data_IF_525427799871
#
_entry.id   IF_525427799871
#
_cell.length_a   1.000
_cell.length_b   1.000
_cell.length_c   1.000
_cell.angle_alpha   90.00
_cell.angle_beta   90.00
_cell.angle_gamma   90.00
#
_symmetry.space_group_name_H-M   'P 1'
#
loop_
_entity.id
_entity.type
_entity.pdbx_description
1 polymer ?
#
# COMPACT_ATOMS: atom_id res chain seq x y z
N UNK A 1 28.24 5.07 1.11
CA UNK A 1 27.30 4.58 2.08
C UNK A 1 26.32 4.99 1.24
N UNK A 2 25.60 3.98 0.58
CA UNK A 2 24.42 4.34 -0.65
C UNK A 2 23.40 4.50 0.16
N UNK A 3 22.87 5.77 0.28
CA UNK A 3 21.66 5.92 0.82
C UNK A 3 20.23 5.61 -0.28
N UNK A 4 19.31 4.49 0.24
CA UNK A 4 18.14 3.95 -0.46
C UNK A 4 17.27 4.96 -1.25
N UNK A 5 17.65 4.68 -2.65
CA UNK A 5 16.96 5.93 -3.72
C UNK A 5 15.18 5.71 -3.38
N UNK A 6 14.85 6.84 -2.17
CA UNK A 6 13.34 6.55 -1.79
C UNK A 6 12.44 6.42 -3.69
N UNK A 7 12.40 5.59 -4.47
CA UNK A 7 12.07 5.55 -5.60
C UNK A 7 10.22 6.12 -5.68
N UNK A 8 9.81 5.84 -4.43
CA UNK A 8 8.25 6.22 -4.11
C UNK A 8 8.68 8.15 -4.65
N UNK A 9 9.21 9.08 -3.49
CA UNK A 9 9.84 10.11 -4.10
C UNK A 9 9.64 10.88 -5.61
N UNK A 10 10.43 9.96 -6.52
CA UNK A 10 10.54 10.17 -7.43
C UNK A 10 9.51 10.30 -8.54
N UNK A 11 8.81 9.34 -8.04
CA UNK A 11 7.25 8.86 -8.73
C UNK A 11 6.56 10.11 -8.93
N UNK A 12 6.19 10.55 -7.42
CA UNK A 12 5.40 11.41 -7.06
C UNK A 12 5.86 12.96 -7.33
N UNK A 13 7.40 13.16 -7.65
CA UNK A 13 7.74 14.66 -7.73
C UNK A 13 8.03 14.38 -9.38
N UNK A 14 7.67 13.50 -10.24
CA UNK A 14 7.85 13.20 -11.60
C UNK A 14 6.87 14.38 -12.21
N UNK A 15 7.95 14.98 -13.30
CA UNK A 15 7.62 16.38 -13.86
C UNK A 15 6.64 15.13 -15.47
N UNK A 16 6.55 14.32 -15.18
CA UNK A 16 5.81 13.31 -16.31
C UNK A 16 4.32 13.98 -15.92
N UNK A 17 3.24 14.36 -17.02
CA UNK A 17 2.14 14.34 -16.90
C UNK A 17 1.25 12.64 -16.80
N UNK A 18 1.70 11.95 -17.36
CA UNK A 18 0.93 10.94 -18.08
C UNK A 18 0.84 10.24 -16.29
N UNK A 19 2.15 10.00 -15.86
CA UNK A 19 2.86 9.54 -14.57
C UNK A 19 2.00 10.06 -13.66
N UNK A 20 1.79 11.25 -13.42
CA UNK A 20 1.05 12.22 -12.01
C UNK A 20 -0.56 11.99 -12.31
N UNK A 21 -1.27 11.82 -13.48
CA UNK A 21 -2.48 11.47 -13.84
C UNK A 21 -2.83 9.99 -13.28
N UNK A 22 -1.71 9.44 -13.51
CA UNK A 22 -2.18 7.86 -12.68
C UNK A 22 -2.02 7.56 -11.49
N UNK A 23 -1.03 8.15 -10.97
CA UNK A 23 -0.87 8.70 -9.61
C UNK A 23 -2.06 9.00 -8.98
N UNK A 24 -2.66 10.48 -9.60
CA UNK A 24 -3.61 10.67 -9.21
C UNK A 24 -5.05 9.83 -8.93
N UNK A 25 -5.06 9.65 -9.95
CA UNK A 25 -6.24 8.28 -10.16
C UNK A 25 -5.72 7.25 -8.79
N UNK A 26 -4.99 6.47 -8.84
CA UNK A 26 -4.56 5.58 -7.91
C UNK A 26 -5.02 6.26 -6.28
N UNK A 27 -4.51 7.50 -6.17
CA UNK A 27 -5.33 7.95 -4.69
C UNK A 27 -6.26 8.29 -4.33
N UNK A 28 -7.11 8.83 -5.36
CA UNK A 28 -8.76 8.97 -5.85
C UNK A 28 -9.41 7.89 -5.65
N UNK A 29 -8.81 6.54 -6.33
CA UNK A 29 -9.50 5.23 -5.68
C UNK A 29 -9.11 4.74 -4.05
N UNK A 30 -8.14 5.01 -4.04
CA UNK A 30 -7.82 4.59 -2.05
C UNK A 30 -8.63 5.75 -1.44
N UNK A 31 -8.68 6.64 -1.61
CA UNK A 31 -10.09 8.07 -0.97
C UNK A 31 -11.48 6.95 -0.95
N UNK A 32 -11.64 6.84 -2.28
CA UNK A 32 -13.28 6.30 -2.42
C UNK A 32 -12.85 5.02 -1.52
N UNK A 33 -11.98 3.81 -1.61
CA UNK A 33 -12.90 2.72 -0.73
C UNK A 33 -12.54 3.12 0.63
N UNK A 34 -11.32 4.19 0.91
CA UNK A 34 -11.74 4.54 2.52
C UNK A 34 -13.02 5.12 2.78
N UNK A 35 -13.24 5.95 2.10
CA UNK A 35 -14.49 6.60 2.20
C UNK A 35 -15.94 5.20 2.27
N UNK A 36 -15.89 4.51 1.66
CA UNK A 36 -16.56 3.17 1.30
C UNK A 36 -16.69 2.28 2.81
N UNK A 37 -15.27 1.94 3.51
CA UNK A 37 -14.96 1.51 4.17
C UNK A 37 -15.69 2.33 5.97
N UNK A 38 -15.23 3.30 6.07
CA UNK A 38 -15.76 4.81 6.97
C UNK A 38 -15.07 4.18 7.93
N UNK A 39 -13.61 3.87 8.25
CA UNK A 39 -13.13 3.36 9.56
C UNK A 39 -13.37 4.48 10.77
N UNK A 40 -13.60 3.86 11.70
CA UNK A 40 -12.87 5.09 13.17
C UNK A 40 -11.30 5.24 13.49
N UNK A 41 -10.30 4.09 13.18
CA UNK A 41 -9.24 4.20 13.21
C UNK A 41 -8.63 3.52 11.96
N UNK A 42 -7.28 4.02 11.40
CA UNK A 42 -6.49 3.52 10.06
C UNK A 42 -5.44 3.32 10.47
N UNK A 43 -4.57 2.06 10.03
CA UNK A 43 -3.10 2.01 10.01
C UNK A 43 -2.74 1.84 8.31
N UNK A 44 -1.65 2.84 8.30
CA UNK A 44 -0.74 2.34 7.14
C UNK A 44 0.18 1.81 6.74
N UNK A 45 0.62 0.25 6.75
CA UNK A 45 1.57 -0.17 6.42
C UNK A 45 2.28 0.10 5.78
N UNK A 46 3.87 0.49 5.86
CA UNK A 46 4.83 0.81 4.83
C UNK A 46 4.23 2.12 4.47
N UNK A 47 4.03 3.05 5.20
CA UNK A 47 3.71 4.33 4.76
C UNK A 47 4.54 5.32 3.68
N UNK A 48 6.09 4.93 4.09
CA UNK A 48 6.86 5.66 3.49
C UNK A 48 6.82 7.11 3.94
N UNK A 49 7.05 8.17 2.68
CA UNK A 49 6.96 9.30 2.91
C UNK A 49 5.35 9.96 3.50
N UNK A 50 4.31 9.28 3.22
CA UNK A 50 3.29 9.46 3.70
C UNK A 50 2.11 10.22 2.55
N UNK A 51 2.67 9.52 1.37
CA UNK A 51 1.88 10.45 0.35
C UNK A 51 0.27 9.80 0.47
N UNK A 52 -0.14 8.46 0.72
CA UNK A 52 -1.84 8.03 1.13
C UNK A 52 -2.07 8.41 2.39
N UNK A 53 -1.02 8.81 3.41
CA UNK A 53 -1.79 9.42 4.43
C UNK A 53 -1.92 10.81 3.76
N UNK A 54 -1.51 11.88 3.41
CA UNK A 54 -1.58 13.24 2.54
C UNK A 54 -2.41 12.85 1.98
N UNK A 55 -2.98 12.03 1.06
CA UNK A 55 -4.46 11.78 -0.22
C UNK A 55 -5.74 12.05 1.46
N UNK A 56 -5.72 11.19 2.27
CA UNK A 56 -6.34 11.05 3.13
C UNK A 56 -6.60 12.28 3.52
N UNK A 57 -5.56 12.95 4.32
CA UNK A 57 -6.00 14.33 4.46
C UNK A 57 -6.61 15.38 3.96
N UNK A 58 -6.37 15.38 3.30
CA UNK A 58 -6.22 16.62 1.86
C UNK A 58 -7.99 16.24 1.58
N UNK A 59 -8.42 14.49 1.95
CA UNK A 59 -10.00 14.34 1.00
C UNK A 59 -11.05 14.53 2.47
N UNK A 60 -10.82 15.49 3.46
CA UNK A 60 -11.09 15.46 4.82
C UNK A 60 -11.46 14.05 5.61
N UNK A 61 -10.35 13.35 5.45
CA UNK A 61 -10.79 12.24 6.33
C UNK A 61 -10.72 12.87 7.62
N UNK A 62 -11.41 12.25 8.42
CA UNK A 62 -11.34 12.83 10.00
C UNK A 62 -11.41 11.15 10.69
N UNK A 63 -10.77 10.52 10.59
CA UNK A 63 -10.44 9.08 11.44
C UNK A 63 -9.03 9.42 11.82
N UNK A 64 -8.87 8.12 13.10
CA UNK A 64 -7.38 7.92 13.68
C UNK A 64 -6.86 7.86 12.55
N UNK A 65 -5.31 8.15 12.68
CA UNK A 65 -4.62 7.74 11.35
C UNK A 65 -3.13 7.78 11.98
N UNK A 66 -2.51 6.25 12.02
CA UNK A 66 -1.30 5.68 12.14
C UNK A 66 -0.86 5.13 11.27
N UNK A 67 1.07 5.82 10.49
CA UNK A 67 1.44 5.02 9.90
C UNK A 67 2.51 4.46 10.06
N UNK A 68 3.02 3.30 9.78
CA UNK A 68 4.38 2.77 9.80
C UNK A 68 5.17 2.76 9.35
N UNK A 69 6.51 2.74 9.52
CA UNK A 69 7.47 2.27 8.12
C UNK A 69 8.71 1.75 8.69
N UNK A 70 9.60 1.12 8.31
CA UNK A 70 10.83 0.81 8.72
C UNK A 70 12.25 1.80 8.57
N UNK A 71 11.61 3.13 8.23
CA UNK A 71 12.56 3.82 7.09
C UNK A 71 12.54 5.03 8.13
N UNK A 72 13.42 5.37 8.86
CA UNK A 72 13.36 6.66 9.82
C UNK A 72 13.41 7.95 8.63
N UNK A 73 14.18 7.70 7.73
CA UNK A 73 14.34 8.62 6.88
C UNK A 73 13.14 9.15 6.22
N UNK A 74 12.58 8.11 5.50
CA UNK A 74 11.07 8.14 4.98
C UNK A 74 10.11 8.71 5.72
N UNK A 75 9.75 8.39 6.93
CA UNK A 75 8.97 8.94 8.51
C UNK A 75 9.48 10.73 9.02
N UNK A 76 10.69 10.90 8.72
CA UNK A 76 11.29 12.05 8.80
C UNK A 76 10.80 13.19 7.56
N UNK A 77 10.83 12.55 6.40
CA UNK A 77 10.04 13.30 5.08
C UNK A 77 8.01 13.32 5.57
N UNK A 78 7.87 11.98 5.90
CA UNK A 78 6.10 12.19 6.22
C UNK A 78 6.03 12.93 7.42
N UNK A 79 7.00 13.55 8.47
CA UNK A 79 6.31 14.42 9.53
C UNK A 79 6.43 15.70 8.88
N UNK A 80 7.49 15.98 8.18
CA UNK A 80 7.78 17.26 7.29
C UNK A 80 6.55 18.06 6.87
N UNK A 81 5.69 16.93 6.57
CA UNK A 81 4.47 17.48 5.19
C UNK A 81 3.15 16.76 6.13
N UNK A 82 3.07 16.39 6.71
CA UNK A 82 1.55 15.58 7.40
C UNK A 82 1.17 16.40 8.84
N UNK A 83 0.28 16.37 8.75
CA UNK A 83 -0.69 17.27 10.43
C UNK A 83 -0.37 16.19 11.26
N UNK A 84 0.46 17.17 12.25
CA UNK A 84 1.25 16.58 14.12
C UNK A 84 -0.53 15.53 14.50
N UNK A 85 -1.44 15.31 14.14
CA UNK A 85 -2.53 14.86 14.68
C UNK A 85 -2.44 13.34 14.07
N UNK A 86 -1.42 12.92 12.84
CA UNK A 86 -1.07 11.78 12.07
C UNK A 86 -0.32 10.71 13.26
N UNK A 87 0.02 9.92 13.57
CA UNK A 87 0.73 9.20 14.45
C UNK A 87 1.45 8.28 13.86
N UNK A 88 2.70 9.00 13.36
CA UNK A 88 3.96 7.95 12.38
C UNK A 88 4.67 7.50 13.66
N UNK A 89 5.39 6.25 13.55
CA UNK A 89 6.24 5.37 14.31
C UNK A 89 6.47 4.86 13.35
N UNK A 90 8.13 4.57 13.58
CA UNK A 90 9.12 3.04 13.53
C UNK A 90 8.27 2.02 14.06
N UNK A 91 8.09 0.99 13.10
CA UNK A 91 7.71 0.01 13.83
C UNK A 91 7.68 -1.33 13.09
N UNK A 92 7.96 -2.63 12.87
CA UNK A 92 7.75 -3.70 12.25
C UNK A 92 6.37 -4.32 12.28
N UNK A 93 5.29 -4.26 11.42
CA UNK A 93 3.72 -4.78 11.33
C UNK A 93 3.79 -5.77 12.25
N UNK A 94 4.73 -7.07 12.52
CA UNK A 94 4.86 -8.38 13.41
C UNK A 94 4.77 -7.95 14.85
N UNK A 95 5.69 -6.63 14.65
CA UNK A 95 5.66 -6.33 17.00
C UNK A 95 4.55 -5.89 16.52
N UNK A 96 3.56 -4.82 16.19
CA UNK A 96 2.38 -4.55 16.14
C UNK A 96 1.16 -5.25 16.60
N UNK A 97 1.45 -6.29 15.56
CA UNK A 97 0.49 -7.68 15.79
C UNK A 97 0.65 -8.07 17.53
N UNK A 98 1.71 -8.61 17.63
CA UNK A 98 2.29 -9.18 18.82
C UNK A 98 1.78 -8.32 20.14
N UNK A 99 1.93 -7.07 19.93
CA UNK A 99 1.48 -5.69 20.83
C UNK A 99 -0.17 -5.82 21.21
N UNK A 100 -1.05 -7.18 20.22
CA UNK A 100 -2.44 -6.87 20.09
C UNK A 100 -2.93 -5.53 19.98
N UNK A 101 -2.42 -4.55 18.88
CA UNK A 101 -2.93 -3.47 18.51
C UNK A 101 -3.92 -4.19 17.47
N UNK A 102 -4.90 -3.35 16.78
CA UNK A 102 -6.29 -3.33 16.10
C UNK A 102 -6.63 -2.27 15.17
N UNK A 103 -6.79 -2.26 14.23
CA UNK A 103 -7.37 -1.11 13.73
C UNK A 103 -9.09 -1.56 13.05
N UNK A 104 -8.98 0.06 12.44
CA UNK A 104 -11.00 -1.13 11.75
C UNK A 104 -10.31 -0.93 10.26
N UNK A 105 -9.61 -0.07 9.91
CA UNK A 105 -8.85 -0.49 7.78
C UNK A 105 -7.25 -0.55 8.89
N UNK A 106 -6.62 -1.79 7.66
CA UNK A 106 -5.25 -1.52 7.80
C UNK A 106 -5.19 -1.80 5.96
N UNK A 107 -4.24 -0.60 5.89
CA UNK A 107 -4.03 -0.07 4.40
C UNK A 107 -2.33 -0.50 4.24
N UNK A 108 -2.38 -0.93 3.14
CA UNK A 108 -1.04 -1.98 2.70
C UNK A 108 -0.75 -1.56 1.13
N UNK A 109 -0.35 -0.48 0.76
CA UNK A 109 -0.31 -0.18 -0.79
C UNK A 109 1.08 -0.31 -1.55
N UNK A 110 1.62 -1.01 -2.32
CA UNK A 110 2.70 -1.09 -3.12
C UNK A 110 3.76 -1.41 -2.39
N UNK A 111 3.44 -2.40 -1.23
CA UNK A 111 4.41 -3.05 -0.23
C UNK A 111 4.38 -4.55 -0.23
N UNK A 112 3.64 -5.39 -0.83
CA UNK A 112 3.22 -6.63 -0.72
C UNK A 112 4.03 -7.56 -1.59
N UNK A 113 5.00 -6.87 -3.05
CA UNK A 113 5.49 -7.10 -3.57
C UNK A 113 6.97 -7.24 -3.28
N UNK A 114 7.45 -6.53 -2.12
CA UNK A 114 8.84 -6.51 -1.83
C UNK A 114 8.57 -7.42 -0.51
N UNK A 115 7.68 -8.20 -0.08
CA UNK A 115 7.54 -8.92 1.39
C UNK A 115 7.91 -10.39 0.78
N UNK A 116 9.15 -10.90 1.20
CA UNK A 116 9.93 -12.37 0.90
C UNK A 116 8.50 -13.86 1.15
N UNK A 117 7.53 -13.06 2.19
CA UNK A 117 7.05 -14.21 2.99
C UNK A 117 5.32 -13.69 3.01
N UNK A 118 4.59 -13.33 1.90
CA UNK A 118 3.29 -12.91 2.03
C UNK A 118 2.36 -13.34 2.61
N UNK A 119 2.63 -14.86 2.26
CA UNK A 119 1.52 -15.55 3.47
C UNK A 119 1.89 -15.29 5.45
N UNK A 120 3.00 -15.43 5.47
CA UNK A 120 3.10 -14.82 6.80
C UNK A 120 2.66 -13.11 7.62
N UNK A 121 2.86 -12.23 5.99
CA UNK A 121 2.32 -11.00 6.44
C UNK A 121 0.86 -11.35 6.40
N UNK A 122 0.19 -12.11 5.33
CA UNK A 122 -0.83 -12.19 5.50
C UNK A 122 -2.04 -12.86 7.03
N UNK A 123 -1.16 -13.28 7.73
CA UNK A 123 -1.48 -13.93 9.29
C UNK A 123 -0.97 -12.56 9.53
N UNK A 124 -0.24 -11.38 9.72
CA UNK A 124 -0.09 -10.10 10.63
C UNK A 124 -1.10 -9.27 10.29
N UNK A 125 -1.41 -9.35 9.00
CA UNK A 125 -2.51 -8.38 8.46
C UNK A 125 -4.15 -8.86 9.32
N UNK A 126 -4.29 -10.36 9.53
CA UNK A 126 -5.26 -10.46 10.10
C UNK A 126 -5.68 -9.64 11.54
N UNK A 127 -4.58 -10.18 11.77
CA UNK A 127 -4.36 -9.73 13.62
C UNK A 127 -4.26 -8.76 13.64
N UNK A 128 -4.41 -7.84 13.04
CA UNK A 128 -4.10 -6.05 13.03
C UNK A 128 -5.29 -5.47 12.65
N UNK A 129 -6.55 -6.41 11.64
CA UNK A 129 -7.46 -5.82 11.03
C UNK A 129 -8.71 -6.05 11.96
N UNK A 130 -9.50 -5.35 12.41
CA UNK A 130 -10.74 -5.48 12.80
C UNK A 130 -11.68 -5.63 11.77
N UNK A 131 -12.00 -4.55 10.68
CA UNK A 131 -13.09 -5.01 9.75
C UNK A 131 -12.92 -5.14 8.47
N UNK A 132 -11.68 -3.88 8.17
CA UNK A 132 -11.60 -4.01 6.64
C UNK A 132 -9.90 -4.02 6.45
N UNK A 133 -9.57 -4.38 5.08
CA UNK A 133 -8.57 -4.22 4.31
C UNK A 133 -8.25 -3.79 3.45
N UNK A 134 -7.52 -2.80 2.80
CA UNK A 134 -7.25 -2.04 1.69
C UNK A 134 -5.74 -2.31 0.98
N UNK A 135 -5.54 -3.11 0.19
CA UNK A 135 -4.52 -3.85 -0.49
C UNK A 135 -4.33 -3.37 -2.09
N UNK A 136 -2.77 -2.86 -2.22
CA UNK A 136 -2.75 -3.18 -3.92
C UNK A 136 -1.45 -3.20 -3.99
N UNK A 137 -1.11 -4.33 -5.21
CA UNK A 137 0.36 -4.67 -5.87
C UNK A 137 0.23 -4.06 -7.35
N UNK A 138 1.32 -4.22 -7.86
CA UNK A 138 1.48 -3.70 -9.37
C UNK A 138 1.22 -4.52 -10.10
N UNK A 139 0.45 -4.27 -11.45
CA UNK A 139 -0.03 -5.56 -12.28
C UNK A 139 1.05 -5.68 -12.76
N UNK A 140 1.73 -6.95 -12.54
CA UNK A 140 3.55 -6.89 -13.04
C UNK A 140 2.80 -7.43 -14.80
N UNK A 141 2.51 -8.03 -15.10
CA UNK A 141 2.49 -8.33 -16.73
C UNK A 141 2.75 -7.36 -17.38
N UNK A 142 2.05 -5.86 -17.21
CA UNK A 142 2.14 -4.77 -17.62
C UNK A 142 3.39 -3.94 -17.57
N UNK A 143 3.97 -3.61 -16.18
CA UNK A 143 5.12 -3.51 -15.57
C UNK A 143 6.41 -3.91 -16.64
N UNK A 144 6.33 -5.19 -16.27
CA UNK A 144 7.31 -5.95 -16.93
C UNK A 144 7.40 -5.71 -18.33
N UNK A 145 6.51 -5.31 -19.22
CA UNK A 145 6.55 -5.20 -20.89
C UNK A 145 7.01 -3.81 -20.70
N UNK A 146 6.51 -2.63 -19.99
CA UNK A 146 6.50 -1.28 -20.15
C UNK A 146 8.14 -1.63 -20.13
N UNK A 147 8.74 -2.11 -18.77
CA UNK A 147 10.29 -2.00 -18.40
C UNK A 147 11.09 -2.64 -19.86
N UNK A 148 10.67 -3.64 -20.45
CA UNK A 148 11.48 -4.24 -21.74
C UNK A 148 11.08 -3.14 -22.63
N UNK A 149 9.77 -2.80 -23.06
CA UNK A 149 10.05 -1.24 -23.84
C UNK A 149 10.78 -0.43 -23.88
N UNK A 150 11.07 0.04 -22.54
CA UNK A 150 11.90 1.45 -22.37
C UNK A 150 13.66 0.51 -22.04
N UNK A 151 13.92 -0.49 -22.47
CA UNK A 151 15.23 -0.94 -22.78
C UNK A 151 15.92 -1.37 -21.01
N UNK A 152 14.73 -1.04 -20.01
CA UNK A 152 15.28 -1.83 -18.67
C UNK A 152 15.08 -3.15 -18.23
N UNK A 153 16.09 -3.43 -17.02
CA UNK A 153 15.69 -5.03 -16.51
C UNK A 153 15.76 -5.82 -17.62
N UNK A 154 15.93 -5.85 -19.10
CA UNK A 154 16.41 -6.54 -20.06
C UNK A 154 16.38 -7.86 -19.67
N UNK A 155 17.75 -8.34 -19.13
CA UNK A 155 18.19 -9.53 -18.85
C UNK A 155 17.42 -10.12 -17.38
N UNK A 156 16.47 -9.87 -17.18
CA UNK A 156 15.51 -10.38 -16.10
C UNK A 156 13.88 -10.30 -16.25
N UNK A 157 13.68 -9.85 -17.93
CA UNK A 157 12.41 -9.87 -19.02
C UNK A 157 11.64 -8.88 -18.07
N UNK A 158 12.51 -7.31 -17.64
CA UNK A 158 11.76 -6.37 -17.47
C UNK A 158 11.30 -6.99 -15.77
N UNK A 159 11.31 -7.64 -15.16
CA UNK A 159 11.02 -7.63 -13.82
C UNK A 159 11.87 -6.79 -12.63
N UNK A 160 11.31 -6.05 -12.07
CA UNK A 160 12.14 -5.22 -10.88
C UNK A 160 13.03 -5.92 -10.14
N UNK A 161 13.71 -5.91 -10.09
CA UNK A 161 14.84 -6.53 -8.94
C UNK A 161 14.25 -6.73 -7.90
N UNK A 162 13.30 -5.46 -6.98
CA UNK A 162 13.32 -5.17 -5.83
C UNK A 162 11.38 -5.69 -5.21
N UNK A 163 11.47 -6.51 -6.89
CA UNK A 163 9.73 -6.99 -6.67
C UNK A 163 10.20 -8.68 -6.63
N UNK A 164 9.88 -9.14 -5.53
CA UNK A 164 9.80 -10.48 -5.06
C UNK A 164 8.70 -11.50 -5.41
N UNK A 165 7.63 -10.55 -5.20
CA UNK A 165 6.49 -11.49 -5.72
C UNK A 165 5.63 -11.03 -6.80
N UNK A 166 5.27 -11.48 -7.72
CA UNK A 166 4.89 -11.07 -9.33
C UNK A 166 3.16 -11.40 -9.17
N UNK A 167 2.46 -10.22 -9.05
CA UNK A 167 0.96 -10.74 -9.06
C UNK A 167 0.38 -10.26 -10.67
N UNK A 168 -0.63 -11.22 -11.04
CA UNK A 168 -1.52 -10.90 -11.68
C UNK A 168 -3.05 -10.73 -10.82
N UNK A 169 -3.96 -10.07 -11.22
CA UNK A 169 -5.57 -9.33 -10.81
C UNK A 169 -5.89 -10.17 -10.49
N UNK A 170 -6.07 -11.27 -10.65
CA UNK A 170 -6.71 -13.02 -10.81
C UNK A 170 -6.21 -13.60 -9.46
N UNK A 171 -4.58 -13.75 -9.24
CA UNK A 171 -3.87 -13.92 -8.53
C UNK A 171 -3.98 -13.52 -7.33
N UNK A 172 -3.93 -12.35 -7.12
CA UNK A 172 -4.36 -11.62 -6.34
C UNK A 172 -5.44 -11.59 -5.39
N UNK A 173 -6.54 -11.02 -6.44
CA UNK A 173 -8.22 -11.29 -5.79
C UNK A 173 -8.47 -12.58 -5.17
N UNK A 174 -7.71 -13.74 -5.63
CA UNK A 174 -7.58 -15.30 -5.18
C UNK A 174 -7.11 -15.49 -3.95
N UNK A 175 -6.12 -14.70 -3.88
CA UNK A 175 -4.85 -14.57 -2.71
C UNK A 175 -5.68 -14.04 -1.50
N UNK A 176 -6.07 -12.57 -1.26
CA UNK A 176 -7.19 -12.26 -0.46
C UNK A 176 -8.14 -12.94 -0.04
N UNK A 177 -9.02 -13.57 -0.78
CA UNK A 177 -10.09 -14.21 -1.04
C UNK A 177 -9.88 -15.49 -0.10
N UNK A 178 -8.41 -15.88 0.20
CA UNK A 178 -8.73 -17.02 1.11
C UNK A 178 -8.97 -16.47 2.51
N UNK A 179 -8.89 -15.20 3.23
CA UNK A 179 -9.24 -14.84 4.38
C UNK A 179 -10.28 -13.87 4.49
N UNK A 180 -10.13 -13.14 3.64
CA UNK A 180 -11.23 -11.49 3.74
C UNK A 180 -12.21 -11.72 2.52
N UNK A 181 -13.59 -11.54 2.20
CA UNK A 181 -14.29 -10.79 1.37
C UNK A 181 -14.04 -10.22 0.65
N UNK A 182 -14.03 -9.85 -0.24
CA UNK A 182 -13.45 -8.77 -1.14
C UNK A 182 -15.21 -7.68 -1.59
N UNK A 183 -14.93 -6.90 -1.05
CA UNK A 183 -15.96 -5.43 -0.39
C UNK A 183 -16.19 -5.01 -2.08
N UNK A 184 -14.94 -4.50 -2.65
CA UNK A 184 -14.17 -3.88 -4.19
C UNK A 184 -12.89 -4.24 -4.50
N UNK A 185 -12.54 -4.10 -5.79
CA UNK A 185 -11.55 -4.20 -6.50
C UNK A 185 -11.93 -3.74 -8.03
N UNK A 186 -11.66 -2.29 -8.15
CA UNK A 186 -11.91 -1.36 -8.95
C UNK A 186 -10.70 -1.56 -9.79
N UNK A 187 -10.73 -0.93 -11.27
CA UNK A 187 -9.34 -1.07 -12.12
C UNK A 187 -8.78 0.37 -12.21
N UNK A 188 -7.66 0.07 -11.01
CA UNK A 188 -6.63 1.15 -11.13
C UNK A 188 -5.20 0.84 -12.10
N UNK A 189 -5.58 0.77 -13.06
CA UNK A 189 -4.38 0.60 -13.74
C UNK A 189 -3.18 1.74 -14.06
N UNK A 190 -2.08 1.24 -13.85
CA UNK A 190 -1.44 -0.23 -14.17
C UNK A 190 -1.21 -1.04 -12.34
N UNK A 191 -1.93 -0.57 -11.42
CA UNK A 191 -2.34 -1.73 -10.30
C UNK A 191 -3.58 -2.30 -9.80
N UNK A 192 -3.71 -3.31 -9.40
CA UNK A 192 -4.76 -3.87 -8.54
C UNK A 192 -4.64 -3.40 -7.24
N UNK A 193 -6.07 -2.85 -7.08
CA UNK A 193 -6.49 -2.42 -5.80
C UNK A 193 -7.69 -3.21 -5.27
N UNK A 194 -7.57 -3.88 -4.04
CA UNK A 194 -8.74 -4.46 -3.45
C UNK A 194 -9.24 -4.06 -2.13
N UNK A 195 -10.29 -3.58 -2.01
CA UNK A 195 -11.10 -3.42 -0.37
C UNK A 195 -11.24 -4.73 -0.35
N UNK A 196 -11.39 -5.09 0.96
CA UNK A 196 -11.83 -6.22 1.68
C UNK A 196 -12.25 -6.45 2.96
N UNK A 197 -13.13 -7.36 3.71
CA UNK A 197 -13.66 -7.44 4.80
C UNK A 197 -13.58 -8.61 5.57
N UNK A 198 -13.73 -8.39 7.12
CA UNK A 198 -13.19 -9.63 7.55
C UNK A 198 -14.51 -10.17 7.59
N UNK A 199 -14.18 -12.36 7.55
CA UNK A 199 -15.46 -12.62 7.73
C UNK A 199 -15.68 -12.85 8.90
N UNK A 200 -17.44 -12.42 9.19
CA UNK A 200 -17.72 -12.89 10.20
C UNK A 200 -17.85 -14.50 10.65
N UNK A 201 -17.08 -14.62 11.84
CA UNK A 201 -16.62 -15.71 12.84
C UNK A 201 -15.96 -16.05 12.53
N UNK A 202 -14.74 -15.61 12.04
CA UNK A 202 -13.34 -16.11 11.69
C UNK A 202 -12.47 -15.71 13.21
#
# INVERSE_FOLDING_TARGET
>A
MNTPNHGNRQKHESGNPIQRALIDHFHREAVRLLAQANPGSLLDLGCGEGFTLDAFCKAGVSCEMTGIDLSEDALAFARSRLPERIHLERANATTLADDGRTFDLVVMLEVLEHIEQPEQMFEVLERLTRRHLLLSVPWEPFFCGLNLVRGKNVRRWGNDPEHVNHWTRTGFRRWVSQRFDIVASPMVFPWTMVLATRREGA
#
